data_IF_126393367570
#
_entry.id   IF_126393367570
#
_cell.length_a   1.000
_cell.length_b   1.000
_cell.length_c   1.000
_cell.angle_alpha   90.00
_cell.angle_beta   90.00
_cell.angle_gamma   90.00
#
_symmetry.space_group_name_H-M   'P 1'
#
loop_
_entity.id
_entity.type
_entity.pdbx_description
1 polymer ?
#
# COMPACT_ATOMS: atom_id res chain seq x y z
N UNK A 1 12.95 19.51 -0.56
CA UNK A 1 13.28 18.36 -1.16
C UNK A 1 11.86 17.44 -0.49
N UNK A 2 12.28 17.25 0.71
CA UNK A 2 10.94 16.19 1.62
C UNK A 2 9.70 16.55 1.42
N UNK A 3 9.16 18.49 1.79
CA UNK A 3 8.07 18.67 1.61
C UNK A 3 7.41 18.85 0.02
N UNK A 4 8.28 18.66 -1.43
CA UNK A 4 7.34 18.64 -1.96
C UNK A 4 6.89 16.65 -2.36
N UNK A 5 7.37 15.68 -1.74
CA UNK A 5 7.38 14.59 -1.78
C UNK A 5 5.44 14.59 -1.31
N UNK A 6 5.41 14.73 -0.35
CA UNK A 6 4.23 15.10 0.74
C UNK A 6 2.43 15.51 0.04
N UNK A 7 2.92 16.40 -0.65
CA UNK A 7 1.75 17.04 -1.68
C UNK A 7 1.63 16.67 -2.92
N UNK A 8 2.92 16.46 -3.44
CA UNK A 8 3.07 15.53 -4.85
C UNK A 8 1.99 14.06 -4.63
N UNK A 9 2.24 13.21 -3.16
CA UNK A 9 1.85 12.19 -3.32
C UNK A 9 -0.11 11.91 -2.97
N UNK A 10 -0.67 13.46 -2.65
CA UNK A 10 -1.89 13.89 -2.55
C UNK A 10 -2.56 14.42 -4.00
N UNK A 11 -1.55 14.89 -4.65
CA UNK A 11 -2.52 15.35 -6.21
C UNK A 11 -1.89 13.81 -6.68
N UNK A 12 -1.60 12.76 -6.69
CA UNK A 12 -1.20 12.08 -7.75
C UNK A 12 -1.90 10.68 -7.21
N UNK A 13 -2.47 10.51 -5.69
CA UNK A 13 -3.60 9.74 -5.23
C UNK A 13 -4.80 10.03 -5.94
N UNK A 14 -5.12 11.16 -6.38
CA UNK A 14 -6.45 11.51 -7.24
C UNK A 14 -6.41 11.12 -8.85
N UNK A 15 -5.24 10.64 -9.31
CA UNK A 15 -5.01 10.09 -10.39
C UNK A 15 -5.63 8.13 -10.51
N UNK A 16 -5.69 7.50 -8.83
CA UNK A 16 -6.00 6.02 -8.74
C UNK A 16 -7.43 6.01 -7.88
N UNK A 17 -8.49 6.26 -9.14
CA UNK A 17 -9.74 6.56 -8.42
C UNK A 17 -9.76 4.70 -9.06
N UNK A 18 -10.17 3.58 -8.54
CA UNK A 18 -10.29 2.27 -9.07
C UNK A 18 -11.45 2.48 -9.83
N UNK A 19 -11.74 3.19 -10.72
CA UNK A 19 -12.47 2.67 -11.92
C UNK A 19 -12.03 1.70 -13.00
N UNK A 20 -13.23 0.95 -12.39
CA UNK A 20 -13.49 -0.41 -13.88
C UNK A 20 -13.50 0.78 -14.97
N UNK A 21 -13.37 0.58 -15.83
CA UNK A 21 -13.27 1.77 -17.55
C UNK A 21 -14.46 1.62 -17.98
N UNK A 22 -14.91 0.66 -17.49
CA UNK A 22 -16.12 0.56 -18.41
C UNK A 22 -17.71 1.19 -18.02
N UNK A 23 -17.86 2.23 -17.02
CA UNK A 23 -18.98 2.88 -16.33
C UNK A 23 -18.92 4.22 -15.62
N UNK A 24 -17.26 5.07 -16.36
CA UNK A 24 -17.75 6.34 -16.00
C UNK A 24 -19.21 6.98 -16.78
N UNK A 25 -19.96 7.92 -16.00
CA UNK A 25 -21.07 8.41 -16.80
C UNK A 25 -20.30 10.57 -17.26
N UNK A 26 -21.03 10.85 -17.73
CA UNK A 26 -20.81 11.49 -18.79
C UNK A 26 -20.14 12.98 -17.99
N UNK A 27 -21.34 12.91 -16.65
CA UNK A 27 -20.87 13.89 -15.57
C UNK A 27 -19.60 13.76 -15.33
N UNK A 28 -19.03 12.44 -14.64
CA UNK A 28 -18.01 12.27 -14.01
C UNK A 28 -16.76 12.42 -14.86
N UNK A 29 -16.84 12.11 -16.07
CA UNK A 29 -15.41 12.92 -17.14
C UNK A 29 -15.66 13.75 -17.26
N UNK A 30 -16.63 14.87 -17.30
CA UNK A 30 -16.19 16.32 -17.31
C UNK A 30 -15.94 16.82 -15.98
N UNK A 31 -16.47 16.47 -14.87
CA UNK A 31 -15.86 16.78 -13.56
C UNK A 31 -14.26 16.71 -13.43
N UNK A 32 -14.09 15.08 -13.74
CA UNK A 32 -12.48 14.77 -13.78
C UNK A 32 -11.35 15.54 -14.34
N UNK A 33 -11.68 15.89 -15.83
CA UNK A 33 -11.27 17.01 -16.75
C UNK A 33 -10.76 18.36 -16.57
N UNK A 34 -12.19 18.79 -15.39
CA UNK A 34 -11.81 20.29 -15.15
C UNK A 34 -11.06 20.15 -13.60
N UNK A 35 -11.40 18.75 -13.01
CA UNK A 35 -10.53 18.76 -11.70
C UNK A 35 -8.94 18.60 -11.71
N UNK A 36 -8.89 17.83 -13.27
CA UNK A 36 -7.42 17.70 -13.42
C UNK A 36 -6.62 19.21 -13.84
N UNK A 37 -7.15 19.93 -14.55
CA UNK A 37 -6.96 21.28 -14.42
C UNK A 37 -6.96 22.14 -13.70
N UNK A 38 -7.81 21.93 -12.68
CA UNK A 38 -7.14 22.79 -11.31
C UNK A 38 -6.22 22.29 -10.34
N UNK A 39 -6.38 20.93 -10.60
CA UNK A 39 -5.31 20.10 -9.81
C UNK A 39 -3.90 20.78 -10.57
N UNK A 40 -3.35 20.84 -11.80
CA UNK A 40 -1.97 21.08 -12.43
C UNK A 40 -1.94 22.49 -12.15
N UNK A 41 -3.05 23.24 -11.87
CA UNK A 41 -2.76 24.89 -11.86
C UNK A 41 -2.53 24.77 -10.28
N UNK A 42 -3.13 24.06 -9.14
CA UNK A 42 -2.61 23.67 -7.97
C UNK A 42 -1.28 23.60 -7.10
N UNK A 43 -0.99 22.31 -8.01
CA UNK A 43 0.58 22.41 -7.87
C UNK A 43 1.86 23.04 -8.67
N UNK A 44 1.62 23.85 -9.63
CA UNK A 44 1.93 24.40 -9.93
C UNK A 44 2.37 26.06 -8.97
N UNK A 45 0.74 26.42 -8.20
CA UNK A 45 1.06 27.82 -7.47
C UNK A 45 1.99 27.31 -6.13
N UNK A 46 1.42 26.04 -5.84
CA UNK A 46 2.45 25.38 -4.33
C UNK A 46 3.75 24.86 -5.01
N UNK A 47 3.94 24.63 -5.70
CA UNK A 47 5.70 24.44 -5.97
C UNK A 47 6.34 25.62 -5.78
N UNK A 48 5.73 26.49 -6.28
CA UNK A 48 6.02 28.22 -6.60
C UNK A 48 5.84 28.98 -5.03
N UNK A 49 5.41 28.05 -4.19
CA UNK A 49 4.95 28.87 -2.86
C UNK A 49 3.94 29.97 -3.14
N UNK A 50 3.45 30.27 -4.36
CA UNK A 50 2.27 30.84 -4.15
C UNK A 50 1.04 30.15 -3.15
N UNK A 51 1.08 30.40 -1.97
CA UNK A 51 0.05 29.95 -0.98
C UNK A 51 -1.53 30.66 -0.81
N UNK A 52 -1.63 32.03 -1.32
CA UNK A 52 -2.45 32.70 -1.79
C UNK A 52 -3.36 32.17 -3.12
N UNK A 53 -2.61 32.01 -4.28
CA UNK A 53 -3.44 31.63 -5.36
C UNK A 53 -3.15 29.72 -5.20
N UNK A 54 -2.79 29.04 -3.97
CA UNK A 54 -3.23 27.35 -3.71
C UNK A 54 -4.38 27.27 -2.82
N UNK A 55 -4.76 28.34 -2.09
CA UNK A 55 -6.31 28.23 -1.05
C UNK A 55 -7.43 28.69 -2.18
N UNK A 56 -6.58 29.54 -3.48
CA UNK A 56 -8.05 29.90 -3.74
C UNK A 56 -7.96 28.84 -4.95
N UNK A 57 -7.26 28.23 -5.45
CA UNK A 57 -7.41 26.99 -6.49
C UNK A 57 -8.20 25.70 -5.21
N UNK A 58 -7.96 25.44 -4.55
CA UNK A 58 -8.38 24.41 -3.46
C UNK A 58 -9.86 24.96 -3.39
N UNK A 59 -10.36 26.85 -3.03
CA UNK A 59 -12.05 26.73 -2.99
C UNK A 59 -12.52 26.24 -4.35
N UNK A 60 -11.85 26.92 -5.52
CA UNK A 60 -12.50 26.23 -6.87
C UNK A 60 -12.30 24.82 -7.11
N UNK A 61 -11.69 23.44 -6.17
CA UNK A 61 -12.14 22.45 -6.22
C UNK A 61 -12.90 21.97 -5.25
N UNK A 62 -13.07 22.85 -4.37
CA UNK A 62 -14.69 22.58 -3.26
C UNK A 62 -15.92 22.61 -4.22
N UNK A 63 -15.90 24.05 -4.46
CA UNK A 63 -17.20 24.38 -5.52
C UNK A 63 -16.93 23.70 -6.32
N UNK A 64 -16.60 22.90 -7.44
CA UNK A 64 -16.31 22.31 -8.50
C UNK A 64 -17.00 20.90 -7.77
N UNK A 65 -16.84 20.34 -6.90
CA UNK A 65 -17.04 18.89 -6.30
C UNK A 65 -19.00 19.58 -5.81
N UNK A 66 -18.72 20.51 -4.94
CA UNK A 66 -20.29 21.04 -4.61
C UNK A 66 -21.39 21.02 -5.72
N UNK A 67 -21.16 21.86 -6.58
CA UNK A 67 -21.78 21.73 -7.70
C UNK A 67 -22.37 20.60 -8.42
N UNK A 68 -21.67 19.32 -8.49
CA UNK A 68 -21.42 18.12 -9.40
C UNK A 68 -21.82 17.27 -8.34
N UNK A 69 -22.01 17.47 -6.79
CA UNK A 69 -21.93 16.04 -5.81
C UNK A 69 -22.55 15.23 -6.13
N UNK A 70 -24.44 15.43 -6.50
CA UNK A 70 -25.69 14.87 -6.84
C UNK A 70 -25.20 13.69 -7.75
N UNK A 71 -24.73 13.77 -8.90
CA UNK A 71 -24.30 13.35 -9.73
C UNK A 71 -23.00 12.77 -9.77
N UNK A 72 -22.31 12.73 -8.88
CA UNK A 72 -20.82 12.20 -8.73
C UNK A 72 -20.91 10.93 -7.66
N UNK A 73 -20.07 9.67 -8.01
CA UNK A 73 -20.30 8.85 -7.05
C UNK A 73 -19.36 8.92 -5.77
N UNK A 74 -19.41 8.33 -4.75
CA UNK A 74 -19.22 8.74 -3.10
C UNK A 74 -17.42 9.27 -3.37
N UNK A 75 -16.77 8.04 -4.31
CA UNK A 75 -15.65 8.49 -4.56
C UNK A 75 -15.07 9.55 -4.79
N UNK A 76 -15.57 10.54 -5.57
CA UNK A 76 -14.89 11.91 -5.96
C UNK A 76 -15.46 12.76 -4.78
N UNK A 77 -16.04 12.38 -3.46
CA UNK A 77 -15.53 13.22 -2.44
C UNK A 77 -14.30 13.68 -1.97
N UNK A 78 -13.32 12.82 -2.24
CA UNK A 78 -11.97 12.43 -2.33
C UNK A 78 -11.57 14.60 -2.53
N UNK A 79 -11.68 14.45 -3.68
CA UNK A 79 -11.22 15.82 -4.30
C UNK A 79 -11.41 17.11 -3.36
N UNK A 80 -12.77 16.85 -2.97
CA UNK A 80 -13.26 18.06 -2.05
C UNK A 80 -12.29 17.74 -0.31
N UNK A 81 -11.95 16.54 0.37
CA UNK A 81 -11.58 16.24 1.02
C UNK A 81 -10.12 16.35 1.21
N UNK A 82 -9.73 16.50 0.30
CA UNK A 82 -8.30 16.46 0.03
C UNK A 82 -7.78 18.30 -0.10
N UNK A 83 -8.41 18.77 -1.07
CA UNK A 83 -8.28 19.68 -1.32
C UNK A 83 -8.61 21.17 0.48
N UNK A 84 -9.26 20.39 1.34
CA UNK A 84 -9.49 21.10 2.93
C UNK A 84 -7.97 20.80 3.20
N UNK A 85 -7.33 19.58 3.60
CA UNK A 85 -6.51 18.80 3.92
C UNK A 85 -4.79 20.10 3.46
N UNK A 86 -5.30 19.90 2.14
CA UNK A 86 -4.10 20.94 1.41
C UNK A 86 -3.96 22.61 1.72
N UNK A 87 -5.53 23.14 1.41
CA UNK A 87 -5.68 24.80 2.20
C UNK A 87 -5.35 24.38 3.97
N UNK A 88 -5.75 23.29 4.59
CA UNK A 88 -4.63 23.47 6.07
C UNK A 88 -3.06 23.78 5.71
N UNK A 89 -2.65 22.46 4.93
CA UNK A 89 -1.46 23.18 4.87
C UNK A 89 -0.63 24.02 4.88
N UNK A 90 -1.71 25.06 3.78
CA UNK A 90 -0.74 26.03 3.24
C UNK A 90 -1.36 27.34 4.42
N UNK A 91 -2.09 26.92 4.85
CA UNK A 91 -2.79 28.06 5.43
C UNK A 91 -1.56 27.78 6.93
N UNK A 92 -1.24 26.69 7.71
CA UNK A 92 -0.54 26.65 8.74
C UNK A 92 0.77 27.36 8.76
N UNK A 93 1.30 26.56 7.02
CA UNK A 93 2.72 27.55 6.83
C UNK A 93 2.55 28.91 6.89
N UNK A 94 1.08 29.53 5.85
CA UNK A 94 1.19 30.94 6.67
C UNK A 94 0.68 31.71 8.02
N UNK A 95 0.54 30.82 8.82
CA UNK A 95 0.51 31.05 10.33
C UNK A 95 -0.99 31.44 10.58
N UNK A 96 -2.17 31.43 9.92
CA UNK A 96 -3.04 31.56 10.06
C UNK A 96 -3.78 30.12 10.69
N UNK A 97 -4.00 30.01 11.59
CA UNK A 97 -4.03 28.80 12.52
C UNK A 97 -5.03 28.20 13.06
N UNK A 98 -6.25 28.96 13.19
CA UNK A 98 -7.75 29.07 12.59
C UNK A 98 -7.98 28.49 11.72
N UNK A 99 -7.96 29.05 11.02
CA UNK A 99 -8.41 28.72 9.36
C UNK A 99 -7.89 27.54 9.06
N UNK A 100 -6.40 26.85 9.61
CA UNK A 100 -5.99 25.59 9.53
C UNK A 100 -6.69 24.76 9.80
N UNK A 101 -6.89 24.46 11.08
CA UNK A 101 -7.42 23.84 11.81
C UNK A 101 -8.33 23.65 12.10
N UNK A 102 -9.62 24.83 11.46
CA UNK A 102 -11.13 24.62 10.69
C UNK A 102 -10.73 23.46 9.69
N UNK A 103 -9.72 23.35 8.73
CA UNK A 103 -9.57 23.01 7.50
C UNK A 103 -9.82 21.30 7.65
N UNK A 104 -8.46 21.48 8.52
CA UNK A 104 -7.81 19.87 8.76
C UNK A 104 -9.13 19.22 9.38
N UNK A 105 -9.95 19.93 10.30
CA UNK A 105 -10.97 19.27 10.93
C UNK A 105 -12.23 18.49 9.53
N UNK A 106 -12.28 19.58 8.94
CA UNK A 106 -13.45 18.76 7.98
C UNK A 106 -12.41 18.03 7.21
N UNK A 107 -11.22 18.00 6.83
CA UNK A 107 -10.64 17.00 6.13
C UNK A 107 -10.60 15.65 6.63
N UNK A 108 -10.14 15.49 7.85
CA UNK A 108 -10.32 14.40 8.98
C UNK A 108 -12.09 13.65 9.29
N UNK A 109 -12.71 14.46 9.35
CA UNK A 109 -13.98 13.91 9.79
C UNK A 109 -14.72 13.57 9.11
N UNK A 110 -14.40 13.92 7.35
CA UNK A 110 -15.33 13.71 6.67
C UNK A 110 -15.01 12.32 6.11
N UNK A 111 -14.53 11.32 6.65
CA UNK A 111 -14.13 10.03 6.10
C UNK A 111 -14.31 9.17 4.96
N UNK A 112 -13.79 10.50 4.14
CA UNK A 112 -14.08 10.53 2.64
C UNK A 112 -12.60 10.73 2.05
N UNK A 113 -11.69 11.29 3.10
CA UNK A 113 -10.37 10.90 2.34
C UNK A 113 -9.82 9.95 3.56
N UNK A 114 -8.86 8.99 2.45
CA UNK A 114 -8.13 7.76 2.91
C UNK A 114 -7.11 8.31 3.46
N UNK A 115 -6.31 9.37 4.75
CA UNK A 115 -5.38 9.47 5.24
C UNK A 115 -5.30 8.44 6.69
N UNK A 116 -3.39 8.16 6.61
CA UNK A 116 -3.05 7.38 8.21
C UNK A 116 -3.19 8.44 9.39
N UNK A 117 -2.96 8.12 10.31
CA UNK A 117 -2.49 9.16 11.38
C UNK A 117 -1.10 9.35 11.27
N UNK A 118 -0.58 8.36 11.30
CA UNK A 118 1.32 8.95 10.59
C UNK A 118 0.97 9.88 9.79
N UNK A 119 0.51 9.95 8.85
CA UNK A 119 0.88 11.16 7.53
C UNK A 119 0.62 12.08 8.18
N UNK A 120 -0.70 12.39 8.64
CA UNK A 120 -0.91 13.45 9.53
C UNK A 120 0.20 14.34 10.50
N UNK A 121 0.53 13.37 11.73
CA UNK A 121 1.56 13.51 12.97
C UNK A 121 2.81 13.43 12.15
N UNK A 122 3.10 13.15 11.06
CA UNK A 122 4.21 13.55 10.31
C UNK A 122 4.62 14.10 9.41
N UNK A 123 3.46 15.16 9.16
CA UNK A 123 3.00 16.60 8.17
C UNK A 123 4.13 17.53 8.79
N UNK A 124 5.11 18.19 8.07
CA UNK A 124 6.37 19.09 8.52
C UNK A 124 5.01 20.36 8.73
N UNK A 125 4.39 20.45 7.68
CA UNK A 125 3.72 22.18 7.51
C UNK A 125 2.66 21.84 8.48
N UNK A 126 2.23 21.11 8.95
CA UNK A 126 0.67 20.87 10.14
C UNK A 126 1.39 20.56 11.41
N UNK A 127 2.54 20.69 11.60
CA UNK A 127 3.30 20.29 13.33
C UNK A 127 2.22 21.27 14.20
N UNK A 128 2.48 22.73 13.54
CA UNK A 128 2.41 23.75 14.52
C UNK A 128 0.66 24.12 14.65
N UNK A 129 -0.47 23.16 14.27
CA UNK A 129 -2.09 23.07 15.01
C UNK A 129 -2.15 21.73 15.24
N UNK A 130 -1.29 20.93 15.51
CA UNK A 130 -2.14 19.45 15.56
C UNK A 130 -1.97 19.73 17.05
N UNK A 131 -1.80 19.97 17.98
CA UNK A 131 -2.41 20.50 19.24
C UNK A 131 -3.34 21.10 19.70
N UNK A 132 -4.01 21.67 18.66
CA UNK A 132 -5.18 22.50 18.68
C UNK A 132 -6.33 21.26 19.28
N UNK A 133 -7.16 21.69 20.55
CA UNK A 133 -8.31 21.05 20.88
C UNK A 133 -9.43 20.14 20.18
N UNK A 134 -9.66 21.38 19.15
CA UNK A 134 -10.97 20.55 17.98
C UNK A 134 -10.26 19.33 17.09
N UNK A 135 -8.90 18.94 17.00
CA UNK A 135 -8.51 18.15 15.66
C UNK A 135 -8.34 16.24 17.15
N UNK A 136 -8.31 16.88 18.15
CA UNK A 136 -8.22 16.01 19.30
C UNK A 136 -9.12 14.56 19.11
N UNK A 137 -10.00 14.71 19.10
CA UNK A 137 -11.46 13.73 18.69
C UNK A 137 -10.77 12.81 17.52
N UNK A 138 -10.67 14.07 16.16
CA UNK A 138 -10.29 12.90 15.00
C UNK A 138 -8.98 12.40 14.62
N UNK A 139 -7.69 13.14 15.31
CA UNK A 139 -6.59 12.49 15.72
C UNK A 139 -6.73 11.07 16.58
N UNK A 140 -7.51 10.99 17.97
CA UNK A 140 -7.19 9.66 18.30
C UNK A 140 -8.24 9.02 17.33
N UNK A 141 -9.42 9.25 16.56
CA UNK A 141 -10.04 8.03 15.84
C UNK A 141 -8.87 7.40 14.46
N UNK A 142 -8.24 7.96 14.09
CA UNK A 142 -7.17 7.70 13.12
C UNK A 142 -6.12 7.32 13.55
N UNK A 143 -5.71 7.27 15.21
CA UNK A 143 -4.82 6.53 15.73
C UNK A 143 -5.29 4.92 15.77
N UNK A 144 -6.41 4.91 16.13
CA UNK A 144 -7.30 3.90 16.64
C UNK A 144 -7.77 2.76 15.68
N UNK A 145 -7.65 3.37 13.96
CA UNK A 145 -8.32 2.79 13.15
C UNK A 145 -6.92 2.70 12.06
N UNK A 146 -5.75 3.39 12.15
CA UNK A 146 -4.89 3.51 11.04
C UNK A 146 -3.65 3.47 11.45
N UNK A 147 -3.30 3.95 13.31
CA UNK A 147 -2.02 3.22 13.06
C UNK A 147 -1.65 1.86 13.89
N UNK A 148 -1.40 1.28 12.59
CA UNK A 148 -1.17 -0.32 12.98
C UNK A 148 -0.67 -0.76 14.25
N UNK A 149 0.71 -0.44 14.23
CA UNK A 149 1.65 -0.23 15.62
C UNK A 149 0.53 -0.74 17.08
N UNK A 150 -0.28 0.96 16.81
CA UNK A 150 -1.12 1.50 18.20
C UNK A 150 -2.65 0.10 18.13
N UNK A 151 -2.68 -0.36 16.95
CA UNK A 151 -4.06 -1.50 16.92
C UNK A 151 -3.33 -2.80 17.39
N UNK A 152 -2.33 -3.14 17.17
CA UNK A 152 -1.31 -4.12 17.51
C UNK A 152 -0.85 -4.51 19.25
N UNK A 153 -0.53 -3.05 20.09
CA UNK A 153 0.16 -2.92 20.80
C UNK A 153 -1.39 -2.99 21.92
N UNK A 154 -2.32 -2.79 21.77
CA UNK A 154 -3.69 -2.29 22.32
C UNK A 154 -4.68 -3.50 21.99
N UNK A 155 -4.32 -4.65 20.84
CA UNK A 155 -5.05 -5.70 20.67
C UNK A 155 -5.85 -5.94 22.19
N UNK A 156 -6.77 -6.90 22.00
CA UNK A 156 -6.70 -7.63 23.43
C UNK A 156 -6.18 -9.00 23.53
N UNK A 157 -5.85 -9.19 24.68
CA UNK A 157 -5.11 -10.48 24.02
C UNK A 157 -5.27 -11.71 23.46
N UNK A 158 -4.47 -12.75 23.06
CA UNK A 158 -4.84 -13.64 22.04
C UNK A 158 -5.64 -14.75 22.77
N UNK A 159 -6.83 -14.82 22.44
CA UNK A 159 -8.01 -15.53 23.77
C UNK A 159 -7.74 -17.02 23.09
N UNK A 160 -6.34 -17.75 23.55
CA UNK A 160 -6.64 -19.41 23.32
C UNK A 160 -7.44 -20.07 23.79
N UNK A 161 -8.73 -20.13 24.22
CA UNK A 161 -9.96 -20.41 24.70
C UNK A 161 -10.78 -21.09 23.12
N UNK A 162 -10.66 -20.60 22.34
CA UNK A 162 -11.44 -21.03 20.94
C UNK A 162 -10.67 -22.45 20.84
N UNK A 163 -11.83 -23.59 20.28
CA UNK A 163 -11.74 -24.67 20.78
C UNK A 163 -10.95 -25.11 19.27
N UNK A 164 -9.56 -25.83 18.95
CA UNK A 164 -8.90 -25.77 18.26
C UNK A 164 -9.48 -26.20 16.69
N UNK A 165 -10.77 -26.71 17.21
CA UNK A 165 -11.32 -27.25 15.81
C UNK A 165 -12.50 -26.18 15.14
N UNK A 166 -12.85 -24.74 15.77
CA UNK A 166 -13.27 -23.89 15.43
C UNK A 166 -12.42 -23.07 14.38
N UNK A 167 -10.98 -23.10 14.51
CA UNK A 167 -10.23 -22.15 13.75
C UNK A 167 -10.24 -23.01 12.30
N UNK A 168 -10.08 -21.76 11.03
CA UNK A 168 -9.39 -22.52 9.76
C UNK A 168 -7.97 -23.14 10.13
N UNK A 169 -8.14 -24.46 9.54
CA UNK A 169 -6.74 -25.18 9.93
C UNK A 169 -6.36 -24.80 8.09
N UNK A 170 -5.16 -24.42 8.32
CA UNK A 170 -4.31 -24.30 7.32
C UNK A 170 -3.99 -25.30 6.05
N UNK A 171 -4.73 -25.81 5.05
CA UNK A 171 -4.29 -27.06 4.40
C UNK A 171 -3.16 -26.14 3.37
N UNK A 172 -1.99 -27.03 3.56
CA UNK A 172 -1.12 -26.67 2.21
C UNK A 172 -2.01 -27.65 0.87
N UNK A 173 -1.39 -27.41 -0.34
CA UNK A 173 -1.78 -28.11 -1.84
C UNK A 173 -0.57 -28.79 -1.26
N UNK A 174 -0.91 -30.58 -2.10
CA UNK A 174 0.44 -31.77 -2.24
C UNK A 174 1.49 -31.45 -2.95
N UNK A 175 2.86 -31.71 -2.96
CA UNK A 175 3.89 -31.09 -3.91
C UNK A 175 3.64 -32.16 -5.03
N UNK A 176 2.44 -33.20 -4.99
CA UNK A 176 1.96 -34.01 -6.68
C UNK A 176 0.52 -33.17 -7.53
N UNK A 177 0.21 -32.02 -6.71
CA UNK A 177 -0.29 -30.80 -7.64
C UNK A 177 -0.18 -30.47 -8.43
N UNK A 178 -0.92 -30.65 -9.74
CA UNK A 178 -0.44 -30.19 -10.90
C UNK A 178 0.37 -29.22 -11.55
N UNK A 179 0.15 -28.00 -10.68
CA UNK A 179 0.27 -26.94 -10.91
C UNK A 179 2.19 -26.56 -10.19
N UNK A 180 1.95 -27.59 -8.82
CA UNK A 180 3.10 -27.51 -8.22
C UNK A 180 4.04 -28.55 -8.55
N UNK A 181 3.68 -29.38 -9.45
CA UNK A 181 4.78 -30.35 -10.64
C UNK A 181 5.34 -29.58 -10.96
N UNK A 182 4.22 -28.78 -12.12
CA UNK A 182 4.66 -27.69 -13.27
C UNK A 182 6.25 -27.14 -12.57
N UNK A 183 5.42 -26.70 -11.51
CA UNK A 183 6.60 -25.31 -10.93
C UNK A 183 8.06 -26.03 -10.56
N UNK A 184 7.94 -27.37 -10.11
CA UNK A 184 8.76 -28.41 -9.81
C UNK A 184 9.88 -28.55 -11.51
N UNK A 185 9.24 -28.93 -12.20
CA UNK A 185 9.92 -29.36 -13.35
C UNK A 185 10.11 -28.44 -14.06
N UNK A 186 9.95 -27.05 -14.14
CA UNK A 186 10.43 -25.59 -14.76
C UNK A 186 12.01 -25.70 -13.76
N UNK A 187 11.54 -25.46 -13.28
CA UNK A 187 13.12 -24.65 -11.77
C UNK A 187 13.78 -25.92 -12.24
N UNK A 188 13.21 -27.36 -12.02
CA UNK A 188 14.30 -28.33 -12.18
C UNK A 188 14.54 -29.02 -10.47
N UNK A 189 13.86 -28.56 -9.94
CA UNK A 189 14.22 -28.33 -8.44
C UNK A 189 14.87 -29.65 -7.49
N UNK A 190 14.39 -31.02 -8.29
CA UNK A 190 14.90 -32.31 -7.71
C UNK A 190 16.55 -32.08 -8.38
N UNK A 191 17.09 -31.72 -9.20
CA UNK A 191 18.31 -31.51 -9.07
C UNK A 191 19.03 -30.58 -8.04
N UNK A 192 18.06 -29.35 -7.79
CA UNK A 192 18.58 -28.61 -6.82
C UNK A 192 18.44 -28.97 -5.09
N UNK A 193 17.47 -29.83 -5.16
CA UNK A 193 17.70 -30.12 -3.42
C UNK A 193 18.83 -31.20 -2.92
N UNK A 194 18.94 -31.54 -1.84
CA UNK A 194 20.15 -32.03 -1.17
C UNK A 194 19.14 -33.39 -0.42
N UNK A 195 19.56 -34.68 -1.14
CA UNK A 195 18.99 -35.85 -0.22
C UNK A 195 19.09 -35.93 0.83
N UNK A 196 18.14 -36.29 1.66
CA UNK A 196 18.28 -36.71 3.11
C UNK A 196 18.77 -34.90 4.14
N UNK A 197 18.46 -33.80 3.40
CA UNK A 197 18.72 -32.73 4.05
C UNK A 197 18.10 -30.94 3.71
N UNK A 198 17.23 -31.59 4.37
CA UNK A 198 15.98 -30.52 4.50
C UNK A 198 16.57 -28.92 4.40
N UNK A 199 17.10 -28.69 5.51
CA UNK A 199 17.84 -27.46 5.57
C UNK A 199 18.60 -27.21 4.55
N UNK A 200 19.54 -27.82 4.11
CA UNK A 200 20.23 -27.69 2.64
C UNK A 200 19.46 -27.33 1.59
N UNK A 201 18.57 -28.46 1.31
CA UNK A 201 17.52 -27.99 0.28
C UNK A 201 16.66 -26.55 0.20
N UNK A 202 16.26 -26.62 1.57
CA UNK A 202 15.45 -24.94 1.73
C UNK A 202 16.69 -23.70 1.27
N UNK A 203 17.85 -23.91 2.17
CA UNK A 203 19.18 -22.84 1.71
C UNK A 203 19.64 -23.24 -0.06
N UNK A 204 19.27 -24.01 -0.82
CA UNK A 204 20.06 -24.28 -1.80
C UNK A 204 18.85 -23.86 -3.06
N UNK A 205 17.44 -23.52 -2.57
CA UNK A 205 16.27 -23.36 -3.62
C UNK A 205 16.37 -21.94 -3.45
N UNK A 206 16.20 -21.01 -2.18
CA UNK A 206 16.80 -19.93 -1.70
C UNK A 206 17.96 -19.32 -2.74
N UNK A 207 19.10 -19.90 -3.08
CA UNK A 207 20.17 -19.37 -3.62
C UNK A 207 19.88 -19.44 -5.32
N UNK A 208 19.46 -20.44 -5.30
CA UNK A 208 19.11 -20.88 -6.78
C UNK A 208 17.98 -19.87 -7.51
N UNK A 209 17.04 -19.51 -6.61
CA UNK A 209 16.01 -18.87 -7.41
C UNK A 209 16.53 -17.09 -7.37
N UNK A 210 17.30 -16.92 -6.34
CA UNK A 210 18.29 -15.22 -6.51
C UNK A 210 18.98 -15.46 -7.29
N UNK A 211 19.98 -16.63 -7.44
CA UNK A 211 20.93 -16.44 -8.47
C UNK A 211 20.10 -16.30 -9.99
N UNK A 212 19.07 -17.52 -10.30
CA UNK A 212 18.03 -16.94 -11.56
C UNK A 212 17.80 -15.50 -11.95
N UNK A 213 16.72 -15.48 -10.97
CA UNK A 213 16.36 -13.89 -10.95
C UNK A 213 16.19 -12.50 -10.19
N UNK A 214 17.11 -11.78 -10.68
CA UNK A 214 17.28 -10.43 -10.18
C UNK A 214 16.28 -9.80 -9.36
N UNK A 215 16.60 -9.15 -8.18
CA UNK A 215 16.05 -8.10 -7.39
C UNK A 215 15.66 -7.01 -8.17
N UNK A 216 14.57 -6.45 -8.27
CA UNK A 216 14.37 -4.86 -9.06
C UNK A 216 12.97 -4.54 -8.34
N UNK A 217 13.67 -3.78 -7.35
CA UNK A 217 12.38 -2.82 -6.47
C UNK A 217 11.38 -1.63 -7.29
N UNK A 218 12.11 -1.42 -8.44
CA UNK A 218 11.42 -0.50 -9.63
C UNK A 218 9.90 -1.01 -10.48
N UNK A 219 10.35 -2.33 -10.45
CA UNK A 219 9.52 -3.31 -11.29
C UNK A 219 7.83 -3.63 -10.66
N UNK A 220 6.79 -3.09 -11.02
CA UNK A 220 5.38 -3.84 -10.79
C UNK A 220 5.52 -5.21 -10.66
N UNK A 221 4.27 -6.62 -10.93
CA UNK A 221 4.49 -7.93 -10.93
C UNK A 221 4.28 -7.43 -12.56
N UNK A 222 4.80 -8.72 -13.20
CA UNK A 222 4.62 -9.25 -14.39
C UNK A 222 3.38 -9.27 -14.98
N UNK A 223 2.79 -8.77 -16.40
CA UNK A 223 1.39 -9.02 -16.85
C UNK A 223 1.12 -10.58 -17.11
N UNK A 224 0.16 -11.09 -16.95
CA UNK A 224 -0.09 -12.85 -17.07
C UNK A 224 -0.55 -13.68 -16.43
N UNK A 225 -0.62 -12.97 -14.78
CA UNK A 225 -0.86 -14.13 -14.06
C UNK A 225 -0.06 -14.10 -12.92
N UNK A 226 -0.40 -14.04 -11.56
CA UNK A 226 0.50 -14.17 -10.57
C UNK A 226 0.86 -15.82 -10.27
N UNK A 227 1.60 -16.12 -10.89
CA UNK A 227 2.61 -17.31 -10.81
C UNK A 227 4.33 -17.35 -11.02
N UNK A 228 5.16 -18.07 -10.32
CA UNK A 228 6.36 -18.60 -10.58
C UNK A 228 6.46 -18.86 -11.99
N UNK A 229 6.06 -19.33 -12.83
CA UNK A 229 6.28 -19.44 -13.96
C UNK A 229 6.94 -17.98 -14.91
N UNK A 230 5.34 -17.91 -15.00
CA UNK A 230 5.09 -16.32 -15.73
C UNK A 230 6.25 -15.39 -15.51
N UNK A 231 6.74 -15.37 -13.80
CA UNK A 231 7.35 -14.21 -13.52
C UNK A 231 9.03 -14.75 -13.65
N UNK A 232 9.19 -15.89 -14.00
CA UNK A 232 10.55 -16.31 -14.37
C UNK A 232 10.66 -16.10 -15.78
N UNK A 233 9.67 -16.35 -16.59
CA UNK A 233 9.84 -16.61 -17.85
C UNK A 233 9.58 -14.98 -18.22
N UNK A 234 9.15 -13.80 -17.80
CA UNK A 234 9.35 -12.47 -17.63
C UNK A 234 10.66 -11.96 -17.76
N UNK A 235 11.52 -11.94 -17.03
CA UNK A 235 12.57 -12.43 -16.41
C UNK A 235 13.64 -12.85 -17.36
N UNK A 236 13.76 -13.69 -18.15
CA UNK A 236 14.57 -14.83 -18.68
C UNK A 236 15.47 -14.04 -19.37
N UNK A 237 15.35 -12.68 -20.30
CA UNK A 237 16.19 -11.98 -21.05
C UNK A 237 17.26 -10.87 -20.38
N UNK A 238 16.40 -11.18 -19.16
CA UNK A 238 17.47 -10.14 -18.06
C UNK A 238 17.31 -8.81 -18.35
N UNK A 239 16.13 -8.40 -18.90
CA UNK A 239 15.85 -6.82 -19.11
C UNK A 239 15.13 -6.64 -18.30
N UNK A 240 14.15 -7.06 -17.22
CA UNK A 240 13.80 -6.89 -15.70
C UNK A 240 14.12 -7.96 -14.96
N UNK A 241 13.82 -7.09 -13.75
CA UNK A 241 13.35 -8.41 -12.36
C UNK A 241 12.37 -8.58 -12.25
N UNK A 242 12.18 -8.83 -10.71
CA UNK A 242 11.20 -8.92 -9.95
C UNK A 242 11.10 -7.94 -8.24
N UNK A 243 10.43 -7.46 -8.19
CA UNK A 243 10.34 -6.80 -6.42
C UNK A 243 10.19 -7.87 -5.46
N UNK A 244 10.33 -7.70 -4.11
CA UNK A 244 10.29 -8.49 -3.00
C UNK A 244 9.13 -9.44 -3.05
N UNK A 245 8.01 -9.15 -3.74
CA UNK A 245 6.41 -9.63 -3.36
C UNK A 245 6.88 -10.98 -4.77
N UNK A 246 6.84 -10.36 -5.63
CA UNK A 246 7.22 -11.51 -7.33
C UNK A 246 8.43 -12.82 -6.50
N UNK A 247 9.79 -11.70 -6.25
CA UNK A 247 10.38 -12.66 -5.73
C UNK A 247 10.01 -14.07 -4.40
N UNK A 248 9.40 -13.58 -3.63
CA UNK A 248 8.76 -13.89 -2.47
C UNK A 248 7.28 -15.33 -2.99
N UNK A 249 7.06 -14.84 -4.01
CA UNK A 249 5.83 -15.78 -4.73
C UNK A 249 6.81 -16.56 -5.21
N UNK A 250 7.60 -16.79 -6.02
CA UNK A 250 8.55 -17.84 -6.90
C UNK A 250 8.82 -18.18 -5.96
N UNK A 251 9.83 -18.10 -4.59
CA UNK A 251 9.97 -19.13 -3.95
C UNK A 251 9.39 -19.55 -3.01
N UNK A 252 7.88 -18.64 -2.66
CA UNK A 252 6.87 -19.50 -1.76
C UNK A 252 6.70 -20.73 -2.89
N UNK A 253 5.90 -21.01 -4.38
CA UNK A 253 5.30 -21.86 -4.88
C UNK A 253 6.79 -22.76 -5.35
N UNK A 254 7.74 -22.59 -5.35
CA UNK A 254 9.33 -23.89 -5.16
C UNK A 254 9.26 -24.53 -3.85
N UNK A 255 9.37 -24.47 -3.00
CA UNK A 255 8.70 -24.96 -1.61
C UNK A 255 7.93 -25.70 -1.29
N UNK A 256 6.05 -25.34 -1.82
CA UNK A 256 5.41 -25.96 -1.79
C UNK A 256 5.32 -26.97 -2.71
N UNK A 257 6.40 -27.07 -3.89
CA UNK A 257 6.27 -28.12 -5.06
C UNK A 257 7.30 -29.09 -4.65
N UNK A 258 8.06 -28.50 -3.41
CA UNK A 258 9.30 -29.83 -2.74
C UNK A 258 8.49 -30.49 -1.86
N UNK A 259 7.48 -29.97 -1.33
CA UNK A 259 6.66 -30.70 -0.15
C UNK A 259 6.87 -29.77 1.25
N UNK A 260 7.67 -28.35 1.22
CA UNK A 260 7.86 -27.75 2.22
C UNK A 260 7.21 -26.60 2.36
N UNK A 261 6.30 -26.71 3.39
CA UNK A 261 5.51 -25.88 3.85
C UNK A 261 6.01 -24.56 3.98
N UNK A 262 5.26 -23.27 3.21
CA UNK A 262 5.86 -22.03 3.22
C UNK A 262 4.69 -20.92 2.91
N UNK A 263 5.11 -19.59 3.52
CA UNK A 263 4.01 -18.72 3.49
C UNK A 263 4.77 -17.00 2.84
N UNK A 264 4.04 -16.53 2.18
CA UNK A 264 4.67 -15.02 1.93
C UNK A 264 4.12 -14.02 2.89
N UNK A 265 4.99 -13.47 3.49
CA UNK A 265 4.62 -12.16 4.35
C UNK A 265 5.14 -11.18 3.92
N UNK A 266 4.38 -10.35 4.60
CA UNK A 266 4.31 -8.92 4.00
C UNK A 266 4.61 -7.84 5.33
N UNK A 267 6.16 -7.85 5.59
CA UNK A 267 6.89 -7.12 6.53
C UNK A 267 6.21 -5.56 6.45
N UNK A 268 5.99 -4.72 7.71
CA UNK A 268 5.27 -3.08 7.49
C UNK A 268 5.96 -2.37 8.15
N UNK A 269 6.81 -1.06 8.16
CA UNK A 269 7.96 -0.61 9.01
C UNK A 269 7.06 -0.47 10.34
N UNK A 270 7.47 -0.04 11.39
CA UNK A 270 7.38 0.23 12.74
C UNK A 270 6.82 2.18 12.49
N UNK A 271 7.36 2.76 12.21
CA UNK A 271 6.89 4.00 11.14
C UNK A 271 6.33 4.30 10.23
N UNK A 272 4.77 4.07 9.84
CA UNK A 272 4.03 4.05 8.92
C UNK A 272 4.85 4.82 7.61
N UNK A 273 5.35 4.35 6.18
CA UNK A 273 5.52 5.01 5.44
C UNK A 273 4.83 4.27 4.28
N UNK A 274 4.85 4.76 3.05
CA UNK A 274 4.12 4.08 1.87
C UNK A 274 4.82 2.97 1.09
N UNK A 275 5.19 2.17 1.94
CA UNK A 275 6.58 1.23 1.63
C UNK A 275 6.14 -0.18 2.63
N UNK A 276 6.51 -1.36 2.02
CA UNK A 276 6.57 -2.62 2.76
C UNK A 276 7.83 -3.52 2.35
N UNK A 277 8.27 -4.58 2.67
CA UNK A 277 9.08 -5.63 2.46
C UNK A 277 8.12 -6.57 2.69
N UNK A 278 8.89 -7.93 1.78
CA UNK A 278 7.72 -8.92 1.47
C UNK A 278 8.73 -10.15 1.45
N UNK A 279 8.69 -11.06 2.36
CA UNK A 279 9.45 -12.14 2.55
C UNK A 279 8.98 -13.49 2.66
N UNK A 280 9.34 -14.69 2.65
CA UNK A 280 9.17 -15.58 3.31
C UNK A 280 9.43 -16.27 4.72
N UNK A 281 8.24 -17.29 4.82
CA UNK A 281 8.45 -18.02 6.12
C UNK A 281 8.81 -19.45 5.46
N UNK A 282 9.31 -20.19 5.93
CA UNK A 282 9.43 -21.59 5.56
C UNK A 282 9.51 -22.52 6.70
N UNK A 283 8.56 -23.70 6.39
CA UNK A 283 8.52 -24.85 7.84
C UNK A 283 9.64 -25.14 7.61
N UNK A 284 10.30 -26.19 8.66
CA UNK A 284 11.30 -26.59 8.98
C UNK A 284 10.94 -27.70 10.14
N UNK A 285 10.49 -29.18 9.38
CA UNK A 285 10.08 -30.22 9.74
C UNK A 285 11.64 -30.82 10.78
N UNK A 286 12.19 -30.71 10.03
CA UNK A 286 13.73 -31.29 11.04
C UNK A 286 13.99 -29.97 12.24
N UNK A 287 13.94 -28.64 12.26
CA UNK A 287 14.02 -28.17 13.81
C UNK A 287 12.47 -27.87 14.21
N UNK A 288 11.52 -28.03 13.61
CA UNK A 288 10.04 -28.26 14.57
C UNK A 288 9.75 -26.29 14.46
N UNK A 289 10.28 -25.68 13.06
CA UNK A 289 9.88 -24.18 13.54
C UNK A 289 9.72 -23.60 12.40
N UNK A 290 9.25 -22.22 11.81
CA UNK A 290 9.17 -21.42 10.99
C UNK A 290 10.49 -20.42 10.89
N UNK A 291 11.18 -20.59 9.58
CA UNK A 291 12.31 -19.73 9.14
C UNK A 291 12.39 -18.96 8.51
N UNK A 292 12.34 -17.71 8.78
CA UNK A 292 12.43 -15.95 7.69
C UNK A 292 13.63 -15.78 6.90
#
# INVERSE_FOLDING_TARGET
>A
MKRLKTILLNLLLALVIPASLSAQTDAERKFLASADSLNTQLLNAYTGKDYPATEALCQKVIDLYDAHASQLAEGYAYFKYSSYYTMASVQAIQGKKQEAVSNLFKALNSNKMEVSYNRVVNDEDLKDILDAPELQPALKRLKETTDYLYILQNAPEYTRTQPADSLPRIAYAQADEPDLKRVRDYFRLDSVAVAGDELATIKRILTYIHDKIRHDGQNGNPTGGNNSINFAEACKDGSRGLNCRGLATVLNECYLSMGIPSRVITCMPKRYINDCHVINAVYSSTLGKWLW
#
